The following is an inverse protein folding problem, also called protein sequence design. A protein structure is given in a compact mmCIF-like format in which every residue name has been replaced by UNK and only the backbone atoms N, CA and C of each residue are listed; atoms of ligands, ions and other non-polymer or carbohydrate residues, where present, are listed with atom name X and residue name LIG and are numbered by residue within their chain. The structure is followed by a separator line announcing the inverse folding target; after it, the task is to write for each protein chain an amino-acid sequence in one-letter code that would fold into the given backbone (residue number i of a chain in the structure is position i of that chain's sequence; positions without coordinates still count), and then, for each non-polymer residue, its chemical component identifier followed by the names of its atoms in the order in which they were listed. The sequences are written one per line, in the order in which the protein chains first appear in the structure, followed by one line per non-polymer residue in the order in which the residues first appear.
data_IF_686620495234
#
_entry.id   IF_686620495234
#
_cell.length_a   1.000
_cell.length_b   1.000
_cell.length_c   1.000
_cell.angle_alpha   90.00
_cell.angle_beta   90.00
_cell.angle_gamma   90.00
#
_symmetry.space_group_name_H-M   'P 1'
#
loop_
_entity.id
_entity.type
_entity.pdbx_description
1 polymer ?
#
# COMPACT_ATOMS: atom_id res chain seq x y z
N UNK A 1 2.30 -49.56 67.28
CA UNK A 1 2.31 -49.72 65.80
C UNK A 1 1.65 -48.57 65.15
N UNK A 2 2.87 -47.65 64.68
CA UNK A 2 2.37 -46.32 63.91
C UNK A 2 2.67 -46.48 62.69
N UNK A 3 1.69 -46.28 61.92
CA UNK A 3 2.51 -46.16 60.74
C UNK A 3 2.40 -44.67 60.46
N UNK A 4 3.85 -44.12 60.12
CA UNK A 4 4.19 -42.92 59.74
C UNK A 4 3.59 -42.70 57.59
N UNK A 5 3.04 -41.90 57.11
CA UNK A 5 2.89 -41.42 56.07
C UNK A 5 3.76 -40.56 55.54
N UNK A 6 4.88 -40.30 54.78
CA UNK A 6 5.50 -39.75 54.32
C UNK A 6 4.68 -38.85 52.25
N UNK A 7 4.68 -37.84 52.99
CA UNK A 7 3.95 -37.18 51.57
C UNK A 7 5.07 -37.09 50.79
N UNK A 8 5.11 -37.01 49.58
CA UNK A 8 6.27 -36.67 48.38
C UNK A 8 5.49 -35.56 47.76
N UNK A 9 6.30 -34.40 47.95
CA UNK A 9 5.85 -33.29 46.78
C UNK A 9 7.09 -33.30 45.71
N UNK A 10 6.03 -33.54 44.90
CA UNK A 10 6.39 -33.37 43.29
C UNK A 10 6.33 -32.01 42.80
N UNK A 11 7.71 -31.22 42.83
CA UNK A 11 8.57 -30.43 42.42
C UNK A 11 7.95 -30.34 40.81
N UNK A 12 6.70 -29.77 40.04
CA UNK A 12 6.54 -29.10 39.21
C UNK A 12 8.02 -28.89 38.29
N UNK A 13 8.83 -29.46 37.26
CA UNK A 13 9.87 -29.45 36.63
C UNK A 13 9.33 -28.07 35.68
N UNK A 14 10.49 -26.86 35.31
CA UNK A 14 10.03 -25.96 33.97
C UNK A 14 10.61 -26.80 32.71
N UNK A 15 9.84 -26.19 32.15
CA UNK A 15 10.23 -27.02 30.34
C UNK A 15 11.32 -26.67 30.13
N UNK A 16 12.42 -27.95 30.03
CA UNK A 16 13.44 -27.67 29.76
C UNK A 16 13.24 -27.11 28.17
N UNK A 17 14.08 -25.61 27.38
CA UNK A 17 13.82 -25.85 25.99
C UNK A 17 14.95 -26.75 25.13
N UNK A 18 13.68 -27.35 24.45
CA UNK A 18 14.62 -28.21 23.27
C UNK A 18 15.76 -27.64 23.14
N UNK A 19 16.87 -28.28 23.03
CA UNK A 19 18.18 -28.04 22.48
C UNK A 19 17.76 -28.61 20.64
N UNK A 20 17.78 -27.28 20.47
CA UNK A 20 17.31 -27.37 18.74
C UNK A 20 18.74 -28.13 18.08
N UNK A 21 18.88 -29.12 17.41
CA UNK A 21 20.22 -29.74 16.85
C UNK A 21 20.40 -28.98 15.81
N UNK A 22 21.70 -29.91 15.38
CA UNK A 22 22.18 -28.82 14.38
C UNK A 22 21.72 -29.62 12.73
N UNK A 23 21.15 -30.77 12.88
CA UNK A 23 20.44 -31.50 11.57
C UNK A 23 19.10 -30.65 11.58
N UNK A 24 18.60 -29.88 12.96
CA UNK A 24 17.19 -29.53 12.64
C UNK A 24 17.55 -28.09 11.90
N UNK A 25 18.22 -27.46 12.65
CA UNK A 25 18.80 -26.26 11.83
C UNK A 25 18.91 -26.65 10.39
N UNK A 26 19.62 -27.67 10.21
CA UNK A 26 19.99 -27.86 8.45
C UNK A 26 18.59 -28.19 8.21
N UNK A 27 17.95 -29.16 8.17
CA UNK A 27 16.66 -28.86 8.40
C UNK A 27 15.62 -27.65 7.69
N UNK A 28 15.60 -26.62 8.61
CA UNK A 28 14.62 -25.52 8.70
C UNK A 28 15.44 -24.90 7.84
N UNK A 29 16.90 -25.18 7.50
CA UNK A 29 17.24 -23.89 6.49
C UNK A 29 17.03 -24.33 5.39
N UNK A 30 17.25 -25.73 4.78
CA UNK A 30 16.95 -26.37 3.69
C UNK A 30 14.86 -26.15 3.20
N UNK A 31 14.17 -26.23 4.42
CA UNK A 31 13.16 -26.27 4.00
C UNK A 31 12.49 -25.03 3.58
N UNK A 32 13.80 -23.92 4.06
CA UNK A 32 13.52 -22.15 4.07
C UNK A 32 13.71 -21.95 2.70
N UNK A 33 15.04 -22.67 2.27
CA UNK A 33 15.42 -22.74 0.63
C UNK A 33 14.34 -23.11 -0.52
N UNK A 34 13.68 -24.05 0.03
CA UNK A 34 12.82 -24.35 -1.04
C UNK A 34 11.16 -23.97 -0.78
N UNK A 35 11.14 -23.14 0.16
CA UNK A 35 10.11 -22.03 0.03
C UNK A 35 10.15 -20.92 -1.26
N UNK A 36 9.39 -20.90 -1.95
CA UNK A 36 9.15 -19.54 -3.09
C UNK A 36 9.46 -18.31 -2.11
N UNK A 37 10.45 -17.29 -2.74
CA UNK A 37 10.97 -16.32 -2.15
C UNK A 37 9.24 -15.17 -2.19
N UNK A 38 9.51 -14.59 -1.56
CA UNK A 38 8.14 -13.58 -1.01
C UNK A 38 8.02 -13.29 -2.50
N UNK A 39 6.92 -12.93 -2.86
CA UNK A 39 6.12 -11.57 -3.94
C UNK A 39 6.77 -12.90 -5.27
N UNK A 40 6.89 -14.36 -5.40
CA UNK A 40 7.66 -14.71 -6.77
C UNK A 40 6.45 -14.76 -7.72
N UNK A 41 4.64 -14.69 -7.54
CA UNK A 41 3.94 -14.27 -8.47
C UNK A 41 3.60 -13.32 -8.51
N UNK A 42 4.26 -12.31 -7.68
CA UNK A 42 3.37 -10.67 -8.04
C UNK A 42 4.05 -9.82 -8.68
N UNK A 43 3.67 -8.87 -9.68
CA UNK A 43 3.84 -7.99 -10.58
C UNK A 43 4.93 -6.78 -9.85
N UNK A 44 4.28 -6.34 -8.23
CA UNK A 44 5.12 -5.56 -7.54
C UNK A 44 5.00 -6.56 -6.56
N UNK A 45 6.30 -6.84 -5.73
CA UNK A 45 7.46 -7.14 -4.55
C UNK A 45 7.97 -6.03 -3.92
N UNK A 46 7.04 -5.62 -2.78
CA UNK A 46 7.92 -4.63 -1.43
C UNK A 46 8.16 -5.74 -0.39
N UNK A 47 9.28 -6.11 -0.39
CA UNK A 47 9.65 -6.81 0.81
C UNK A 47 10.68 -5.59 1.88
N UNK A 48 9.87 -5.38 3.54
CA UNK A 48 10.67 -4.91 3.95
C UNK A 48 11.47 -3.14 3.49
N UNK A 49 10.50 -2.27 2.56
CA UNK A 49 10.91 -1.69 2.32
C UNK A 49 11.03 -0.53 3.27
N UNK A 50 12.65 0.10 3.22
CA UNK A 50 13.11 1.50 3.69
C UNK A 50 13.57 2.25 3.17
N UNK A 51 13.04 3.65 3.64
CA UNK A 51 13.38 4.90 2.94
C UNK A 51 13.64 6.11 3.88
N UNK A 52 14.86 6.14 4.19
CA UNK A 52 15.38 7.23 5.43
C UNK A 52 16.40 8.32 4.06
N UNK A 53 15.60 9.76 4.50
CA UNK A 53 16.17 10.55 3.73
C UNK A 53 16.82 11.53 5.38
N UNK A 54 17.98 12.42 4.43
CA UNK A 54 18.98 13.17 5.04
C UNK A 54 18.97 14.32 4.57
N UNK A 55 18.51 15.46 5.66
CA UNK A 55 18.32 16.84 4.77
C UNK A 55 19.30 17.86 6.80
N UNK A 56 20.08 17.95 6.66
CA UNK A 56 20.68 18.77 7.53
C UNK A 56 21.30 18.54 9.11
N UNK A 57 21.32 17.13 8.61
CA UNK A 57 21.58 16.50 9.71
C UNK A 57 20.28 15.66 10.55
N UNK A 58 19.35 16.03 9.96
CA UNK A 58 17.84 15.09 10.59
C UNK A 58 17.59 14.28 9.48
N UNK A 59 17.39 13.08 9.89
CA UNK A 59 16.92 11.66 9.73
C UNK A 59 15.40 11.69 9.86
N UNK A 60 15.24 11.63 8.72
CA UNK A 60 13.43 11.59 8.14
C UNK A 60 13.29 10.05 7.69
N UNK A 61 12.57 9.02 8.22
CA UNK A 61 12.35 7.71 8.23
C UNK A 61 10.70 7.12 7.49
N UNK A 62 10.90 7.54 5.81
CA UNK A 62 9.61 7.76 5.16
C UNK A 62 8.48 6.45 5.05
N UNK A 63 9.66 5.41 4.91
CA UNK A 63 9.36 4.04 5.03
C UNK A 63 10.32 3.26 5.71
N UNK A 64 9.35 1.98 6.55
CA UNK A 64 9.59 1.67 7.74
C UNK A 64 9.62 0.29 7.86
N UNK A 65 10.09 -0.23 6.89
CA UNK A 65 9.58 -1.69 6.57
C UNK A 65 8.75 -1.82 5.49
N UNK A 66 7.86 -1.42 4.68
CA UNK A 66 6.94 -1.39 4.29
C UNK A 66 6.72 -2.48 3.50
N UNK A 67 5.99 -3.50 3.25
CA UNK A 67 5.37 -4.90 2.82
C UNK A 67 4.61 -4.98 2.22
N UNK A 68 4.38 -5.07 0.22
CA UNK A 68 3.05 -4.58 -0.15
C UNK A 68 3.66 -5.38 -1.63
N UNK A 69 2.03 -6.28 -2.09
CA UNK A 69 2.44 -7.07 -2.93
C UNK A 69 1.05 -6.85 -3.95
N UNK A 70 1.55 -6.71 -5.38
CA UNK A 70 0.86 -6.26 -6.36
C UNK A 70 0.64 -7.35 -7.47
N UNK A 71 -0.74 -7.94 -7.75
CA UNK A 71 -0.88 -9.11 -9.00
C UNK A 71 -0.67 -8.35 -10.17
N UNK A 72 -0.62 -9.36 -11.10
CA UNK A 72 -0.66 -8.75 -12.40
C UNK A 72 -2.06 -8.88 -13.00
N UNK A 73 -2.58 -7.55 -13.46
CA UNK A 73 -3.38 -7.31 -13.80
C UNK A 73 -4.85 -6.24 -12.95
N UNK A 74 -4.23 -6.35 -12.00
CA UNK A 74 -5.09 -5.48 -10.72
C UNK A 74 -4.89 -3.79 -10.64
N UNK A 75 -6.22 -3.61 -10.44
CA UNK A 75 -6.34 -2.40 -10.12
C UNK A 75 -6.64 -2.25 -8.79
N UNK A 76 -5.78 -1.41 -7.54
CA UNK A 76 -6.08 -1.08 -6.70
C UNK A 76 -5.82 0.28 -6.08
N UNK A 77 -5.91 0.67 -5.17
CA UNK A 77 -6.04 1.71 -4.34
C UNK A 77 -4.72 1.82 -2.92
N UNK A 78 -4.22 2.97 -3.20
CA UNK A 78 -3.26 2.75 -1.59
C UNK A 78 -3.56 4.19 -1.00
N UNK A 79 -4.38 4.38 0.15
CA UNK A 79 -4.80 4.89 0.89
C UNK A 79 -3.96 5.42 2.01
N UNK A 80 -4.22 6.68 2.52
CA UNK A 80 -3.39 7.38 4.29
C UNK A 80 -3.29 8.65 4.23
N UNK A 81 -3.04 9.04 5.20
CA UNK A 81 -2.80 10.58 5.67
C UNK A 81 -1.93 11.39 5.11
N UNK A 82 -1.92 12.48 4.96
CA UNK A 82 -0.54 13.02 4.53
C UNK A 82 0.61 12.26 4.81
N UNK A 83 1.93 12.92 4.20
CA UNK A 83 2.85 12.55 5.21
C UNK A 83 3.10 10.87 5.46
N UNK A 84 2.21 9.76 5.77
CA UNK A 84 2.23 8.55 5.41
C UNK A 84 3.50 7.51 4.71
N UNK A 85 4.15 8.01 3.50
CA UNK A 85 5.03 7.62 3.14
C UNK A 85 4.55 7.22 1.79
N UNK A 86 3.32 7.28 1.19
CA UNK A 86 2.68 7.33 -0.17
C UNK A 86 3.46 7.61 -1.68
N UNK A 87 3.72 8.82 -1.48
CA UNK A 87 4.43 9.40 -2.44
C UNK A 87 5.64 8.92 -2.77
N UNK A 88 6.54 8.68 -1.40
CA UNK A 88 8.02 7.93 -1.24
C UNK A 88 7.80 6.49 -2.00
N UNK A 89 7.01 6.14 -1.67
CA UNK A 89 6.56 4.66 -2.30
C UNK A 89 6.20 4.78 -3.82
N UNK A 90 5.59 5.45 -4.28
CA UNK A 90 5.29 5.63 -5.29
C UNK A 90 6.42 6.02 -6.37
N UNK A 91 7.37 6.77 -5.74
CA UNK A 91 8.53 7.56 -6.45
C UNK A 91 9.76 6.45 -6.14
N UNK A 92 9.57 5.26 -5.40
CA UNK A 92 10.22 4.51 -5.64
C UNK A 92 10.03 3.69 -6.86
N UNK A 93 8.63 2.83 -6.59
CA UNK A 93 8.02 2.15 -7.75
C UNK A 93 8.08 3.04 -9.10
N UNK A 94 8.25 3.96 -9.57
CA UNK A 94 8.24 4.75 -10.51
C UNK A 94 9.68 4.17 -11.09
N UNK A 95 10.80 4.39 -10.40
CA UNK A 95 12.18 4.13 -10.05
C UNK A 95 12.88 5.60 -10.47
N UNK A 96 11.96 6.33 -10.04
CA UNK A 96 12.73 8.10 -9.46
C UNK A 96 13.45 8.46 -8.37
N UNK A 97 12.88 7.22 -6.97
CA UNK A 97 14.17 7.16 -6.22
C UNK A 97 14.58 5.65 -5.51
N UNK A 98 15.33 5.29 -4.84
CA UNK A 98 16.10 4.52 -4.54
C UNK A 98 16.04 3.88 -2.93
N UNK A 99 15.05 3.08 -2.89
CA UNK A 99 15.35 2.35 -1.21
C UNK A 99 16.79 2.33 -0.64
N UNK A 100 16.39 3.01 0.52
CA UNK A 100 17.65 2.86 1.53
C UNK A 100 17.89 1.40 1.96
N UNK A 101 16.82 0.33 1.92
CA UNK A 101 17.01 -0.96 2.37
C UNK A 101 16.01 -1.90 2.01
N UNK A 102 15.96 -3.10 2.37
CA UNK A 102 14.58 -3.76 1.76
C UNK A 102 14.79 -4.58 0.29
N UNK A 103 13.76 -4.99 0.00
CA UNK A 103 13.79 -5.13 -1.63
C UNK A 103 12.52 -4.73 -2.34
N UNK A 104 12.58 -3.91 -3.45
CA UNK A 104 11.58 -3.52 -4.15
C UNK A 104 11.63 -4.39 -5.32
N UNK A 105 10.98 -4.66 -6.00
CA UNK A 105 10.83 -5.52 -7.25
C UNK A 105 9.33 -4.97 -8.07
N UNK A 106 9.52 -5.20 -9.60
CA UNK A 106 8.68 -4.38 -10.23
C UNK A 106 8.54 -5.38 -12.04
N UNK A 107 7.83 -6.25 -12.40
CA UNK A 107 7.75 -7.15 -13.23
C UNK A 107 9.20 -7.61 -13.33
N UNK A 108 9.35 -8.21 -12.28
CA UNK A 108 10.99 -8.75 -12.24
C UNK A 108 12.14 -8.09 -12.27
N UNK A 109 12.18 -6.33 -12.36
CA UNK A 109 13.19 -5.37 -12.35
C UNK A 109 13.34 -5.28 -10.76
N UNK A 110 14.63 -5.37 -10.46
CA UNK A 110 14.90 -4.84 -9.42
C UNK A 110 15.81 -3.55 -9.09
N UNK A 111 14.74 -3.12 -8.59
CA UNK A 111 14.63 -1.34 -8.76
C UNK A 111 15.72 -0.56 -7.18
N UNK A 112 16.36 -2.04 -6.68
CA UNK A 112 17.65 -1.58 -5.96
C UNK A 112 18.86 -1.08 -6.73
N UNK A 113 19.07 -2.47 -7.17
CA UNK A 113 19.96 -2.91 -8.24
C UNK A 113 20.25 -1.75 -10.10
N UNK A 114 19.21 -1.31 -10.09
CA UNK A 114 19.34 -1.25 -11.55
C UNK A 114 20.39 0.24 -11.80
N UNK A 115 21.53 0.03 -12.85
CA UNK A 115 22.24 1.23 -12.99
C UNK A 115 21.61 2.26 -13.68
N UNK A 116 22.10 3.12 -13.92
CA UNK A 116 21.11 4.83 -14.61
C UNK A 116 20.63 4.35 -15.73
N UNK A 117 21.10 3.23 -16.97
CA UNK A 117 20.56 3.44 -18.33
C UNK A 117 19.47 1.92 -18.26
N UNK A 118 19.83 1.20 -16.97
CA UNK A 118 18.14 0.17 -16.67
C UNK A 118 17.15 0.84 -16.41
N UNK A 119 17.47 2.14 -14.87
CA UNK A 119 16.46 2.98 -14.95
C UNK A 119 15.82 3.60 -16.12
N UNK A 120 16.24 4.15 -16.88
CA UNK A 120 16.04 5.23 -17.64
C UNK A 120 14.92 4.15 -18.58
N UNK A 121 15.70 2.82 -18.95
CA UNK A 121 14.28 1.26 -19.48
C UNK A 121 13.62 1.04 -18.86
N UNK A 122 13.85 1.22 -17.89
CA UNK A 122 12.48 0.38 -16.92
C UNK A 122 11.20 1.87 -16.95
N UNK A 123 11.89 3.03 -16.73
CA UNK A 123 10.70 4.39 -16.66
C UNK A 123 10.40 4.50 -17.94
N UNK A 124 10.61 4.00 -19.17
CA UNK A 124 10.05 4.33 -20.46
C UNK A 124 9.45 3.34 -21.02
N UNK A 125 9.87 1.62 -20.68
CA UNK A 125 9.24 0.67 -21.02
C UNK A 125 8.16 -0.07 -20.06
N UNK A 126 8.59 0.01 -18.98
CA UNK A 126 8.14 -0.90 -17.96
C UNK A 126 6.50 -0.31 -16.83
N UNK A 127 6.63 1.01 -16.74
CA UNK A 127 5.92 1.82 -16.06
C UNK A 127 5.57 3.22 -16.64
N UNK A 128 4.19 3.17 -16.26
CA UNK A 128 3.34 4.52 -16.67
C UNK A 128 3.18 5.40 -16.04
N UNK A 129 3.41 6.85 -15.35
CA UNK A 129 3.06 7.59 -14.11
C UNK A 129 1.84 8.70 -14.85
N UNK A 130 1.22 8.64 -13.94
CA UNK A 130 0.44 9.92 -13.76
C UNK A 130 0.43 10.78 -12.44
N UNK A 131 0.90 11.97 -12.66
CA UNK A 131 0.91 13.05 -11.11
C UNK A 131 -0.02 13.56 -11.17
N UNK A 132 -0.32 14.25 -9.64
CA UNK A 132 -1.22 14.61 -9.05
C UNK A 132 -1.38 16.25 -10.29
N UNK A 133 -0.39 17.19 -10.51
CA UNK A 133 -0.42 18.07 -11.23
C UNK A 133 -0.73 17.79 -12.55
N UNK A 134 -1.33 18.17 -13.22
CA UNK A 134 -2.20 17.85 -14.28
C UNK A 134 -1.37 18.28 -15.43
N UNK A 135 -0.24 19.73 -15.59
CA UNK A 135 0.10 20.08 -15.68
C UNK A 135 1.62 19.79 -16.00
N UNK A 136 1.88 18.94 -15.14
CA UNK A 136 3.51 18.03 -15.23
C UNK A 136 3.25 16.97 -16.52
N UNK A 137 2.09 16.43 -16.77
CA UNK A 137 1.79 15.04 -17.34
C UNK A 137 2.11 15.70 -18.69
N UNK A 138 1.67 16.98 -19.09
CA UNK A 138 1.51 16.90 -20.73
C UNK A 138 2.35 18.46 -21.04
N UNK A 139 2.73 18.49 -22.40
CA UNK A 139 3.65 19.40 -23.08
C UNK A 139 2.67 20.16 -23.69
N UNK A 140 2.70 21.76 -23.40
CA UNK A 140 1.91 22.69 -23.14
C UNK A 140 1.45 23.28 -24.69
N UNK A 141 2.65 23.02 -25.53
CA UNK A 141 2.90 23.81 -26.95
C UNK A 141 2.54 22.50 -28.09
N UNK A 142 2.61 21.50 -26.94
CA UNK A 142 2.02 20.11 -28.35
C UNK A 142 0.49 19.58 -28.26
N UNK A 143 -0.30 19.18 -29.47
CA UNK A 143 -1.62 18.62 -28.97
C UNK A 143 -2.02 17.52 -28.24
N UNK A 144 -2.62 16.67 -27.89
CA UNK A 144 -2.80 15.97 -27.03
C UNK A 144 -2.35 14.48 -28.22
N UNK A 145 -2.18 14.18 -29.45
CA UNK A 145 -2.00 13.07 -30.45
C UNK A 145 -0.47 13.20 -30.28
N UNK A 146 -0.12 14.39 -30.38
CA UNK A 146 1.28 14.70 -30.21
C UNK A 146 1.88 14.41 -28.87
N UNK A 147 1.27 14.84 -27.67
CA UNK A 147 1.93 14.34 -26.21
C UNK A 147 1.62 12.64 -26.25
N UNK A 148 0.69 12.20 -26.98
CA UNK A 148 0.57 10.71 -27.05
C UNK A 148 1.77 9.82 -27.23
N UNK A 149 2.06 10.66 -28.82
CA UNK A 149 2.91 10.11 -29.79
C UNK A 149 4.47 10.20 -29.20
N UNK A 150 4.49 11.20 -28.67
CA UNK A 150 5.83 11.40 -27.94
C UNK A 150 6.93 10.55 -27.45
N UNK A 151 6.45 9.76 -26.28
CA UNK A 151 7.28 8.53 -25.34
C UNK A 151 7.37 7.22 -26.55
N UNK A 152 6.21 7.46 -27.66
CA UNK A 152 6.39 6.40 -28.50
C UNK A 152 7.78 6.42 -29.53
N UNK A 153 8.27 7.64 -29.81
CA UNK A 153 9.13 8.74 -30.72
C UNK A 153 10.15 8.24 -30.03
N UNK A 154 10.53 8.36 -28.56
CA UNK A 154 11.24 8.24 -27.44
C UNK A 154 11.76 7.22 -27.63
N UNK A 155 11.01 6.20 -27.37
CA UNK A 155 11.49 4.64 -27.43
C UNK A 155 11.93 4.41 -28.54
N UNK A 156 11.72 4.68 -29.90
CA UNK A 156 12.48 4.37 -30.85
C UNK A 156 11.87 3.22 -31.57
N UNK A 157 10.95 2.55 -31.12
CA UNK A 157 9.60 1.98 -31.74
C UNK A 157 8.64 2.34 -32.60
N UNK A 158 8.50 1.16 -33.84
CA UNK A 158 7.33 1.45 -34.58
C UNK A 158 7.54 2.63 -35.85
N UNK A 159 6.95 2.74 -36.41
CA UNK A 159 6.92 3.67 -37.85
C UNK A 159 5.74 5.05 -37.18
N UNK A 160 5.47 5.86 -38.22
CA UNK A 160 5.02 6.87 -37.54
C UNK A 160 3.13 6.72 -37.59
N UNK A 161 2.73 5.62 -39.16
CA UNK A 161 1.42 5.54 -38.89
C UNK A 161 0.78 4.41 -38.00
N UNK A 162 1.63 3.42 -37.76
CA UNK A 162 1.97 2.54 -35.95
C UNK A 162 1.31 3.72 -34.83
N UNK A 163 2.43 4.78 -34.51
CA UNK A 163 2.33 5.52 -33.51
C UNK A 163 1.23 6.31 -33.41
N UNK A 164 0.63 6.80 -34.89
CA UNK A 164 -0.34 7.50 -34.85
C UNK A 164 -1.63 6.78 -34.58
N UNK A 165 -1.99 5.23 -35.33
CA UNK A 165 -3.14 4.77 -34.70
C UNK A 165 -2.96 4.25 -32.93
N UNK A 166 -1.87 3.83 -32.55
CA UNK A 166 -2.11 3.65 -31.24
C UNK A 166 -2.33 4.95 -30.71
N UNK A 167 -1.92 5.96 -31.18
CA UNK A 167 -2.14 7.18 -29.69
C UNK A 167 -4.10 7.81 -30.71
N UNK A 168 -4.59 7.07 -31.61
CA UNK A 168 -5.85 7.54 -31.69
C UNK A 168 -6.96 6.30 -31.14
N UNK A 169 -6.06 5.17 -30.87
CA UNK A 169 -6.89 3.58 -30.06
C UNK A 169 -6.84 4.83 -28.75
N UNK A 170 -6.11 4.68 -28.07
CA UNK A 170 -6.24 5.41 -26.68
C UNK A 170 -6.92 6.77 -26.56
N UNK A 171 -7.17 7.29 -27.18
CA UNK A 171 -8.00 8.47 -27.48
C UNK A 171 -9.64 8.64 -27.52
N UNK A 172 -9.56 7.30 -28.25
CA UNK A 172 -10.92 6.58 -28.51
C UNK A 172 -11.70 5.69 -27.17
N UNK A 173 -10.48 5.44 -26.35
CA UNK A 173 -10.77 4.41 -25.49
C UNK A 173 -10.96 4.75 -23.87
N UNK A 174 -10.03 5.99 -23.75
CA UNK A 174 -10.46 7.26 -23.01
C UNK A 174 -11.53 8.31 -22.85
N UNK A 175 -12.24 8.04 -24.27
CA UNK A 175 -13.34 8.80 -24.58
C UNK A 175 -12.85 10.42 -25.29
N UNK A 176 -12.04 10.88 -25.71
CA UNK A 176 -11.16 11.90 -25.45
C UNK A 176 -10.70 12.11 -27.25
N UNK A 177 -11.43 11.22 -28.12
CA UNK A 177 -11.36 11.49 -29.52
C UNK A 177 -11.46 12.71 -30.22
N UNK A 178 -12.52 13.54 -29.74
CA UNK A 178 -12.68 14.94 -30.02
C UNK A 178 -11.69 15.92 -29.93
N UNK A 179 -10.73 14.91 -29.05
CA UNK A 179 -9.77 16.21 -28.37
C UNK A 179 -8.37 16.37 -29.02
N UNK A 180 -8.24 14.99 -30.24
CA UNK A 180 -7.21 14.97 -30.44
C UNK A 180 -6.09 16.01 -30.97
N UNK A 181 -6.88 16.86 -32.04
CA UNK A 181 -6.04 18.10 -32.26
C UNK A 181 -5.55 19.10 -31.27
N UNK A 182 -6.22 19.29 -30.35
CA UNK A 182 -6.62 20.33 -29.04
C UNK A 182 -5.04 19.95 -28.18
N UNK A 183 -4.80 21.57 -27.94
CA UNK A 183 -3.65 22.11 -26.71
C UNK A 183 -4.34 21.50 -25.46
N UNK A 184 -3.36 20.84 -24.28
CA UNK A 184 -3.49 20.87 -22.85
C UNK A 184 -4.84 22.32 -22.33
N UNK A 185 -4.59 24.04 -22.91
CA UNK A 185 -4.83 24.91 -22.48
C UNK A 185 -6.41 25.02 -23.14
N UNK A 186 -6.89 24.29 -24.39
CA UNK A 186 -8.23 23.86 -24.85
C UNK A 186 -9.14 23.03 -24.12
N UNK A 187 -8.42 21.97 -23.34
CA UNK A 187 -9.21 21.17 -22.90
C UNK A 187 -9.24 21.14 -21.22
N UNK A 188 -10.46 20.54 -20.84
CA UNK A 188 -10.78 20.69 -19.88
C UNK A 188 -10.08 20.23 -18.60
N UNK A 189 -9.85 20.28 -17.47
CA UNK A 189 -9.04 19.38 -16.14
C UNK A 189 -9.06 18.34 -16.70
N UNK A 190 -10.48 17.04 -16.47
CA UNK A 190 -10.84 15.61 -16.67
C UNK A 190 -10.13 15.16 -18.03
N UNK A 191 -10.79 16.29 -19.20
CA UNK A 191 -9.84 16.11 -20.11
C UNK A 191 -8.58 15.73 -20.61
N UNK A 192 -7.68 16.97 -20.10
CA UNK A 192 -6.31 16.97 -19.93
C UNK A 192 -5.97 15.79 -19.02
N UNK A 193 -6.58 15.69 -18.26
CA UNK A 193 -6.11 14.06 -17.22
C UNK A 193 -5.97 12.96 -18.44
N UNK A 194 -7.27 12.26 -18.59
CA UNK A 194 -7.78 11.58 -19.68
C UNK A 194 -6.41 11.47 -20.47
N UNK A 195 -6.12 12.33 -21.61
CA UNK A 195 -4.74 12.58 -22.02
C UNK A 195 -3.67 12.83 -21.25
N UNK A 196 -3.23 12.32 -20.31
CA UNK A 196 -1.97 11.91 -19.40
C UNK A 196 -2.35 10.67 -19.20
N UNK A 197 -3.24 10.14 -18.81
CA UNK A 197 -3.74 8.61 -18.97
C UNK A 197 -2.95 7.94 -20.18
N UNK A 198 -3.25 8.61 -21.14
CA UNK A 198 -3.08 7.81 -22.80
C UNK A 198 -1.57 8.00 -22.90
N UNK A 199 -1.17 9.25 -22.66
CA UNK A 199 0.13 9.46 -22.35
C UNK A 199 0.83 8.70 -21.76
N UNK A 200 0.46 8.09 -20.35
CA UNK A 200 1.41 7.08 -19.24
C UNK A 200 1.09 5.68 -20.12
N UNK A 201 0.37 5.20 -20.71
CA UNK A 201 0.01 3.96 -21.58
C UNK A 201 0.46 3.77 -22.73
N UNK A 202 1.03 4.99 -23.58
CA UNK A 202 1.45 4.72 -24.64
C UNK A 202 2.23 3.96 -25.21
N UNK A 203 3.26 3.43 -24.46
CA UNK A 203 4.07 2.33 -24.59
C UNK A 203 3.77 1.25 -23.79
N UNK A 204 2.92 0.78 -23.61
CA UNK A 204 2.01 -0.55 -22.93
C UNK A 204 2.84 -0.99 -21.84
N UNK A 205 3.16 0.26 -20.62
CA UNK A 205 3.71 -0.23 -19.66
C UNK A 205 2.73 -1.57 -18.84
N UNK A 206 3.80 -2.10 -17.91
CA UNK A 206 3.38 -3.29 -17.19
C UNK A 206 1.99 -2.92 -16.30
N UNK A 207 2.55 -1.50 -15.52
CA UNK A 207 2.46 -1.30 -14.08
C UNK A 207 1.87 0.89 -15.07
N UNK A 208 0.86 1.04 -14.27
CA UNK A 208 0.57 2.41 -14.60
C UNK A 208 0.39 2.92 -12.80
N UNK A 209 1.09 3.83 -12.41
CA UNK A 209 1.09 4.43 -10.86
C UNK A 209 0.25 5.83 -11.68
N UNK A 210 -0.73 6.00 -10.50
CA UNK A 210 -1.03 7.17 -10.42
C UNK A 210 -1.39 7.88 -8.89
N UNK A 211 -0.61 9.09 -9.02
CA UNK A 211 -0.45 9.93 -7.89
C UNK A 211 -1.98 10.78 -7.45
N UNK A 212 -2.62 10.46 -7.09
CA UNK A 212 -3.89 11.53 -6.94
C UNK A 212 -4.71 12.06 -8.12
N UNK A 213 -5.15 11.12 -8.85
CA UNK A 213 -5.30 11.60 -10.28
C UNK A 213 -6.43 12.38 -10.14
N UNK A 214 -7.31 12.43 -9.35
CA UNK A 214 -8.43 13.44 -9.39
C UNK A 214 -8.62 14.32 -8.04
N UNK A 215 -7.73 14.54 -7.39
CA UNK A 215 -7.28 15.73 -6.05
C UNK A 215 -7.53 16.99 -6.57
N UNK A 216 -7.47 17.83 -8.05
CA UNK A 216 -7.70 18.66 -8.59
C UNK A 216 -9.29 18.94 -9.48
N UNK A 217 -9.83 17.87 -9.02
CA UNK A 217 -11.33 17.91 -10.30
C UNK A 217 -12.40 18.03 -8.95
N UNK A 218 -13.23 18.31 -9.78
CA UNK A 218 -14.56 17.70 -8.96
C UNK A 218 -15.24 16.07 -9.28
N UNK A 219 -16.08 15.93 -8.30
CA UNK A 219 -16.78 14.46 -8.23
C UNK A 219 -17.20 14.25 -9.52
N UNK A 220 -18.33 14.61 -9.88
CA UNK A 220 -18.37 14.41 -11.25
C UNK A 220 -17.51 13.78 -12.35
N UNK A 221 -16.67 14.60 -12.60
CA UNK A 221 -15.36 14.83 -13.23
C UNK A 221 -14.20 13.68 -12.54
N UNK A 222 -14.03 13.56 -11.91
CA UNK A 222 -13.30 12.75 -10.60
C UNK A 222 -13.87 10.88 -11.44
N UNK A 223 -15.06 10.65 -11.04
CA UNK A 223 -15.44 9.69 -11.88
C UNK A 223 -15.20 8.87 -13.12
N UNK A 224 -15.32 10.26 -14.27
CA UNK A 224 -14.94 10.14 -15.26
C UNK A 224 -13.28 9.56 -15.60
N UNK A 225 -12.51 10.28 -14.63
CA UNK A 225 -11.35 9.90 -14.99
C UNK A 225 -10.99 8.24 -13.94
N UNK A 226 -11.61 8.04 -12.95
CA UNK A 226 -11.54 6.82 -12.37
C UNK A 226 -11.94 5.57 -14.10
N UNK A 227 -13.55 5.99 -14.21
CA UNK A 227 -14.08 4.90 -15.58
C UNK A 227 -13.07 4.88 -16.72
N UNK A 228 -11.92 6.11 -16.75
CA UNK A 228 -11.12 6.19 -17.83
C UNK A 228 -10.01 4.93 -17.21
N UNK A 229 -9.33 4.55 -15.86
CA UNK A 229 -8.45 3.73 -15.44
C UNK A 229 -9.01 2.99 -15.57
N UNK A 230 -10.19 2.31 -15.17
CA UNK A 230 -11.04 0.78 -15.27
C UNK A 230 -10.78 0.31 -16.27
N UNK A 231 -11.50 1.45 -17.40
CA UNK A 231 -11.25 0.62 -19.14
C UNK A 231 -9.79 0.42 -19.46
N UNK A 232 -8.55 1.03 -19.19
CA UNK A 232 -7.56 0.88 -19.07
C UNK A 232 -6.94 -0.61 -18.53
N UNK A 233 -7.14 -0.79 -17.23
CA UNK A 233 -6.80 -2.07 -16.98
C UNK A 233 -7.80 -3.27 -17.23
N UNK A 234 -9.07 -2.85 -17.52
CA UNK A 234 -9.72 -4.25 -18.36
C UNK A 234 -9.54 -4.41 -19.39
N UNK A 235 -9.45 -3.34 -20.68
CA UNK A 235 -8.95 -3.29 -22.20
C UNK A 235 -7.77 -3.75 -22.54
N UNK A 236 -6.53 -3.55 -21.61
CA UNK A 236 -5.27 -3.33 -21.49
C UNK A 236 -4.38 -5.05 -20.69
N UNK A 237 -4.79 -4.87 -19.61
CA UNK A 237 -4.78 -5.72 -18.44
C UNK A 237 -3.88 -5.03 -18.08
N UNK A 238 -2.77 -3.85 -18.15
CA UNK A 238 -2.20 -2.75 -17.45
C UNK A 238 -3.25 -3.16 -15.61
N UNK A 239 -1.70 -3.67 -14.84
CA UNK A 239 -1.71 -3.25 -13.43
C UNK A 239 -1.81 -1.63 -13.05
N UNK A 240 -2.61 -1.60 -11.95
CA UNK A 240 -3.10 -0.03 -12.17
C UNK A 240 -3.16 0.49 -10.36
N UNK A 241 -2.36 1.02 -9.84
CA UNK A 241 -2.02 1.73 -8.44
C UNK A 241 -2.08 2.99 -8.31
N UNK A 242 -3.13 3.53 -7.53
CA UNK A 242 -3.49 4.68 -7.63
C UNK A 242 -3.63 4.97 -6.30
N UNK A 243 -2.72 6.11 -6.04
CA UNK A 243 -2.80 6.47 -4.50
C UNK A 243 -4.07 7.54 -4.46
N UNK A 244 -4.83 7.91 -3.67
CA UNK A 244 -5.42 8.98 -3.22
C UNK A 244 -6.10 8.77 -1.68
N UNK A 245 -6.21 10.20 -1.48
CA UNK A 245 -7.40 10.49 -0.21
C UNK A 245 -8.85 10.53 0.07
N UNK A 246 -9.12 10.39 -1.44
CA UNK A 246 -10.66 10.32 -1.53
C UNK A 246 -11.12 8.92 -1.37
N UNK A 247 -12.08 8.51 -0.47
CA UNK A 247 -12.72 7.43 -0.16
C UNK A 247 -13.58 7.15 -0.99
N UNK A 248 -14.74 7.50 -1.93
CA UNK A 248 -14.83 7.70 -3.03
C UNK A 248 -14.47 6.55 -4.13
N UNK A 249 -13.26 7.06 -4.64
CA UNK A 249 -11.98 6.44 -5.65
C UNK A 249 -11.78 4.45 -4.82
N UNK A 250 -11.33 5.08 -3.54
CA UNK A 250 -10.69 4.07 -2.96
C UNK A 250 -11.79 2.92 -2.58
N UNK A 251 -13.19 3.47 -2.98
CA UNK A 251 -14.32 2.44 -2.34
C UNK A 251 -14.82 1.87 -3.76
N UNK A 252 -14.37 1.93 -5.36
CA UNK A 252 -14.49 1.62 -6.37
C UNK A 252 -13.47 0.46 -6.41
N UNK A 253 -12.58 0.74 -6.04
CA UNK A 253 -11.43 -0.61 -6.42
C UNK A 253 -11.58 -2.41 -5.74
N UNK A 254 -11.38 -3.06 -6.01
CA UNK A 254 -11.62 -4.40 -5.42
C UNK A 254 -10.53 -4.30 -4.16
N UNK A 255 -9.78 -3.62 -4.61
CA UNK A 255 -8.68 -3.67 -2.97
C UNK A 255 -7.59 -2.12 -2.70
N UNK A 256 -8.11 -1.91 -1.75
CA UNK A 256 -7.12 -0.58 -1.11
C UNK A 256 -6.39 -1.10 0.11
N UNK A 257 -5.57 -0.86 -0.26
CA UNK A 257 -4.32 -0.99 0.93
C UNK A 257 -3.97 0.40 1.74
N UNK A 258 -3.92 0.46 3.11
CA UNK A 258 -3.73 1.62 3.65
C UNK A 258 -2.45 1.95 4.39
N UNK A 259 -1.52 3.18 3.98
CA UNK A 259 -0.63 3.18 4.64
C UNK A 259 -0.13 4.37 5.99
N UNK A 260 0.04 3.97 7.08
CA UNK A 260 0.58 4.52 8.15
C UNK A 260 1.86 4.45 8.78
N UNK A 261 2.26 5.72 8.63
CA UNK A 261 3.60 5.82 9.53
C UNK A 261 4.81 4.53 8.77
N UNK A 262 4.93 5.06 7.27
CA UNK A 262 5.63 4.63 6.48
C UNK A 262 5.28 2.49 6.19
N UNK A 263 4.41 2.36 6.86
CA UNK A 263 4.29 1.03 6.97
C UNK A 263 2.38 0.37 6.15
N UNK A 264 2.38 -0.43 5.60
CA UNK A 264 1.32 -1.08 5.05
C UNK A 264 0.58 -1.24 6.44
N UNK A 265 -1.00 -1.30 6.95
CA UNK A 265 -1.59 -0.92 8.47
C UNK A 265 -2.68 -1.86 8.48
N UNK A 266 -3.54 -1.31 7.20
CA UNK A 266 -4.65 -2.70 6.98
C UNK A 266 -5.15 -2.50 5.68
N UNK A 267 -6.02 -3.62 4.98
CA UNK A 267 -6.21 -4.25 3.60
C UNK A 267 -7.80 -4.32 3.72
N UNK A 268 -8.61 -3.80 2.77
CA UNK A 268 -9.79 -3.65 2.70
C UNK A 268 -10.20 -4.28 1.31
N UNK A 269 -10.63 -5.55 0.75
CA UNK A 269 -10.77 -6.72 0.11
C UNK A 269 -12.71 -6.78 -0.14
N UNK A 270 -13.02 -6.08 -1.59
CA UNK A 270 -14.49 -5.59 -1.96
C UNK A 270 -14.75 -7.03 -2.62
N UNK A 271 -16.00 -7.73 -2.61
CA UNK A 271 -16.05 -8.74 -3.24
C UNK A 271 -17.39 -9.00 -3.91
N UNK A 272 -18.62 -8.81 -4.82
CA UNK A 272 -19.66 -8.92 -4.82
C UNK A 272 -19.92 -10.44 -4.57
N UNK A 273 -21.18 -10.19 -3.65
CA UNK A 273 -21.90 -11.60 -2.96
C UNK A 273 -23.08 -11.89 -3.87
N UNK A 274 -23.24 -12.94 -4.73
CA UNK A 274 -24.82 -13.21 -4.88
C UNK A 274 -24.94 -14.08 -3.47
N UNK A 275 -26.25 -13.04 -3.08
CA UNK A 275 -26.92 -13.74 -2.29
C UNK A 275 -27.68 -15.04 -2.86
N UNK A 276 -27.47 -16.50 -2.34
CA UNK A 276 -28.25 -17.84 -3.55
C UNK A 276 -29.39 -18.04 -3.10
N UNK A 277 -30.20 -17.35 -2.14
CA UNK A 277 -32.09 -17.48 -2.38
C UNK A 277 -32.55 -16.33 -3.34
N UNK A 278 -31.87 -14.98 -3.38
CA UNK A 278 -32.82 -14.01 -3.54
C UNK A 278 -31.94 -13.44 -4.74
N UNK A 279 -30.89 -14.06 -5.61
CA UNK A 279 -30.13 -13.95 -6.91
C UNK A 279 -29.68 -12.65 -6.56
N UNK A 280 -30.06 -11.33 -5.69
CA UNK A 280 -29.08 -10.37 -5.39
C UNK A 280 -27.53 -9.81 -5.18
N UNK A 281 -27.20 -9.21 -5.85
CA UNK A 281 -25.86 -8.92 -5.75
C UNK A 281 -25.74 -7.70 -4.47
N UNK A 282 -24.67 -7.92 -3.84
CA UNK A 282 -24.11 -7.25 -2.47
C UNK A 282 -22.52 -7.17 -2.74
N UNK A 283 -22.30 -5.61 -2.59
CA UNK A 283 -20.80 -5.37 -2.06
C UNK A 283 -20.32 -5.80 -0.88
N UNK A 284 -19.47 -6.69 -0.25
CA UNK A 284 -19.15 -6.77 1.05
C UNK A 284 -18.02 -6.48 1.13
N UNK A 285 -17.30 -5.43 2.00
CA UNK A 285 -16.12 -5.18 2.26
C UNK A 285 -15.42 -5.92 3.26
N UNK A 286 -14.35 -6.76 3.39
CA UNK A 286 -14.32 -6.87 4.77
C UNK A 286 -12.36 -6.02 5.07
N UNK A 287 -12.28 -5.61 6.09
CA UNK A 287 -11.27 -4.66 6.40
C UNK A 287 -10.58 -5.94 6.91
N UNK A 288 -8.93 -5.84 6.92
CA UNK A 288 -8.33 -6.98 7.33
C UNK A 288 -7.03 -6.34 8.16
N UNK A 289 -6.25 -6.23 9.44
CA UNK A 289 -5.11 -6.07 10.01
C UNK A 289 -3.94 -6.57 8.98
N UNK A 290 -2.61 -5.71 8.76
CA UNK A 290 -1.68 -6.57 8.58
C UNK A 290 -0.33 -6.54 9.42
N UNK A 291 -0.39 -7.79 9.10
CA UNK A 291 0.93 -8.48 9.88
C UNK A 291 2.05 -8.80 9.47
N UNK A 292 3.39 -7.35 10.31
CA UNK A 292 4.21 -7.67 9.56
C UNK A 292 5.18 -9.02 10.03
N UNK A 293 6.24 -9.58 9.20
CA UNK A 293 7.38 -10.95 9.35
C UNK A 293 7.81 -10.89 11.13
N UNK A 294 7.50 -9.28 11.53
CA UNK A 294 8.15 -9.66 13.19
C UNK A 294 7.00 -9.75 13.87
N UNK A 295 5.70 -10.38 13.43
CA UNK A 295 4.20 -10.28 14.25
C UNK A 295 4.04 -9.12 14.90
N UNK A 296 3.76 -8.01 13.97
CA UNK A 296 3.43 -6.50 14.53
C UNK A 296 2.30 -6.13 13.89
N UNK A 297 0.94 -6.14 14.04
CA UNK A 297 -0.19 -4.97 13.31
C UNK A 297 0.13 -4.37 13.66
N UNK A 298 -0.56 -3.23 13.40
CA UNK A 298 -1.56 -1.58 13.93
C UNK A 298 -2.81 -1.98 13.96
N UNK A 299 -3.67 -1.78 14.74
CA UNK A 299 -4.81 -1.81 15.49
C UNK A 299 -5.42 -0.69 14.86
N UNK A 300 -6.15 -0.56 13.80
CA UNK A 300 -7.03 0.71 13.56
C UNK A 300 -7.33 1.54 14.23
N UNK A 301 -7.00 2.72 14.01
CA UNK A 301 -7.09 4.38 15.48
C UNK A 301 -8.89 4.22 15.77
N UNK A 302 -9.51 3.79 14.80
CA UNK A 302 -10.95 3.60 15.44
C UNK A 302 -11.73 2.70 16.55
N UNK A 303 -10.55 1.97 16.42
CA UNK A 303 -11.23 0.41 17.38
C UNK A 303 -9.99 0.48 18.46
N UNK A 304 -9.09 1.35 18.79
CA UNK A 304 -8.24 1.84 19.79
C UNK A 304 -9.02 2.89 20.43
N UNK A 305 -9.33 4.13 19.39
CA UNK A 305 -10.52 5.33 20.36
C UNK A 305 -11.21 4.67 20.95
N UNK A 306 -11.96 3.79 20.15
CA UNK A 306 -13.29 3.48 21.13
C UNK A 306 -13.91 2.83 22.04
N UNK A 307 -12.28 1.88 22.20
CA UNK A 307 -12.33 1.16 23.50
C UNK A 307 -11.13 1.70 24.51
N UNK A 308 -10.58 3.08 24.34
CA UNK A 308 -10.00 3.56 25.31
C UNK A 308 -8.55 3.03 25.57
N UNK A 309 -7.39 2.30 23.94
CA UNK A 309 -6.50 1.26 24.43
C UNK A 309 -5.54 3.00 23.99
N UNK A 310 -4.58 3.05 25.30
CA UNK A 310 -3.35 4.35 24.94
C UNK A 310 -2.43 3.63 24.98
N UNK A 311 -1.72 3.02 25.94
CA UNK A 311 -0.52 2.68 26.27
C UNK A 311 -0.11 1.03 25.98
N UNK A 312 -0.77 0.40 26.92
CA UNK A 312 -0.89 -0.94 26.75
C UNK A 312 -1.84 -1.86 26.53
N UNK A 313 -2.14 -2.84 26.19
CA UNK A 313 -2.91 -4.05 26.10
C UNK A 313 -3.17 -5.19 26.81
N UNK A 314 -3.92 -6.18 27.77
CA UNK A 314 -3.96 -7.27 27.68
C UNK A 314 -3.91 -8.32 26.32
N UNK A 315 -2.85 -9.23 26.80
CA UNK A 315 -3.51 -10.04 25.30
C UNK A 315 -3.35 -11.56 25.69
N UNK A 316 -4.96 -11.75 25.71
CA UNK A 316 -5.02 -13.71 26.03
C UNK A 316 -5.07 -14.24 24.40
N UNK A 317 -4.53 -15.39 24.98
CA UNK A 317 -4.42 -16.80 23.19
C UNK A 317 -5.78 -17.70 23.73
N UNK A 318 -6.38 -17.49 22.83
CA UNK A 318 -7.75 -18.70 22.72
C UNK A 318 -7.54 -19.48 21.88
N UNK A 319 -8.79 -21.24 21.49
CA UNK A 319 -8.01 -21.65 20.74
C UNK A 319 -8.02 -21.19 19.07
N UNK A 320 -8.59 -20.25 19.18
CA UNK A 320 -9.03 -19.95 17.64
C UNK A 320 -8.98 -18.49 17.57
N UNK A 321 -8.37 -17.52 18.34
CA UNK A 321 -8.40 -16.37 17.84
C UNK A 321 -6.57 -15.54 19.15
N UNK A 322 -6.45 -14.67 19.04
CA UNK A 322 -5.69 -13.59 19.99
C UNK A 322 -6.63 -12.67 20.48
N UNK A 323 -7.18 -12.45 21.88
CA UNK A 323 -7.65 -11.64 22.56
C UNK A 323 -6.81 -10.49 22.61
N UNK A 324 -7.26 -8.90 22.57
CA UNK A 324 -7.05 -7.36 22.34
C UNK A 324 -7.66 -6.80 23.41
N UNK A 325 -7.51 -6.45 24.91
CA UNK A 325 -8.00 -6.28 25.81
C UNK A 325 -7.46 -4.59 26.14
N UNK A 326 -8.58 -3.48 26.57
CA UNK A 326 -7.92 -2.47 27.09
C UNK A 326 -7.66 -2.34 28.40
N UNK A 327 -6.41 -2.37 28.88
CA UNK A 327 -5.69 -2.11 30.23
C UNK A 327 -6.77 -1.30 31.24
N UNK A 328 -7.09 -2.44 31.81
CA UNK A 328 -8.01 -1.69 32.88
C UNK A 328 -7.64 -1.22 34.00
N UNK A 329 -6.39 -0.97 33.97
CA UNK A 329 -5.62 -0.75 35.86
C UNK A 329 -5.28 0.78 35.55
N UNK A 330 -5.41 1.16 33.87
CA UNK A 330 -4.30 2.53 33.88
C UNK A 330 -5.25 3.78 34.64
N UNK A 331 -6.27 3.14 34.95
CA UNK A 331 -7.41 4.57 35.60
C UNK A 331 -7.52 4.95 37.06
N UNK A 332 -6.44 4.28 37.84
CA UNK A 332 -6.41 4.55 39.38
C UNK A 332 -5.29 4.41 39.69
N UNK A 333 -4.00 4.81 39.63
CA UNK A 333 -3.15 4.83 40.18
C UNK A 333 -2.72 7.08 40.41
N UNK A 334 -3.51 7.48 40.14
CA UNK A 334 -3.90 8.70 40.56
C UNK A 334 -5.02 9.14 41.83
N UNK A 335 -5.03 8.10 42.50
CA UNK A 335 -5.92 8.26 43.75
C UNK A 335 -5.25 9.50 44.62
N UNK A 336 -6.15 10.67 45.17
CA UNK A 336 -5.88 11.71 45.93
C UNK A 336 -5.45 10.89 47.71
N UNK A 337 -4.04 11.48 47.88
CA UNK A 337 -3.29 11.55 48.94
C UNK A 337 -4.65 11.10 50.18
N UNK A 338 -4.44 10.34 50.91
CA UNK A 338 -5.01 10.37 52.26
C UNK A 338 -4.64 11.34 52.94
N UNK A 339 -5.63 12.38 53.60
CA UNK A 339 -5.39 13.28 54.31
C UNK A 339 -5.42 12.43 55.94
N UNK A 340 -4.38 11.96 56.05
CA UNK A 340 -4.68 11.38 57.89
C UNK A 340 -5.27 12.64 58.67
N UNK A 341 -5.70 12.09 59.86
CA UNK A 341 -6.82 12.79 60.41
C UNK A 341 -5.63 13.53 62.01
N UNK A 342 -6.15 15.39 61.57
CA UNK A 342 -5.52 16.16 62.22
C UNK A 342 -5.80 15.24 63.92
N UNK A 343 -4.55 15.22 64.82
CA UNK A 343 -4.18 15.20 65.73
C UNK A 343 -4.76 16.35 66.89
N UNK A 344 -5.81 16.28 67.96
CA UNK A 344 -6.15 17.79 68.73
C UNK A 344 -5.27 17.47 69.84
N UNK A 345 -4.76 18.27 69.69
CA UNK A 345 -3.69 18.94 71.28
C UNK A 345 -4.13 20.06 71.68
N UNK A 346 -4.36 19.89 73.27
CA UNK A 346 -5.41 20.76 73.75
C UNK A 346 -4.92 21.85 74.29
N UNK A 347 -5.18 22.55 74.91
CA UNK A 347 -4.92 24.20 75.58
C UNK A 347 -3.93 24.18 76.92
N UNK A 348 -3.37 25.07 76.92
CA UNK A 348 -2.59 25.85 77.77
C UNK A 348 -2.45 26.67 77.54
#
# INVERSE_FOLDING_TARGET
MTSSTSTSTETAGTPRAAETTLAELERRAAARRDRPSYGHDALIACDRVVRIFTTDGVEVQALQGLDLLVTEGELMALVGASGSGKSTLMNILAGLDVPTAGSAKVAGCDLLSMGPKERLRYRRDVVGFVWQQTARNLLPYLSAIQNITLPMQLRGGGNKRERAARAESLLAMLDIADCRDRRPQQLSGGQQQRVAIAVALANNPSVLLADEPTGELDSATGEQVFAAFRRANEELGTSIVIVTHDQAVANEVRRTVAIRDGRTSSEVLRRTEVDAATGQESQVAREYAMLDRAGRLQLPADYTQALGMEHRVLLELEPDHIGVWPDAHGASEDGPAENGPAEDAPEK
#
